data_IF_771136064838
#
_entry.id   IF_771136064838
#
_cell.length_a   1.000
_cell.length_b   1.000
_cell.length_c   1.000
_cell.angle_alpha   90.00
_cell.angle_beta   90.00
_cell.angle_gamma   90.00
#
_symmetry.space_group_name_H-M   'P 1'
#
loop_
_entity.id
_entity.type
_entity.pdbx_description
1 polymer ?
#
# COMPACT_ATOMS: atom_id res chain seq x y z
N UNK A 1 18.43 17.28 -1.97
CA UNK A 1 17.60 15.49 -1.99
C UNK A 1 16.83 15.26 -0.91
N UNK A 2 15.53 14.48 -0.77
CA UNK A 2 14.81 14.27 0.16
C UNK A 2 14.63 12.58 -0.39
N UNK A 3 14.47 12.01 0.57
CA UNK A 3 14.14 10.73 0.67
C UNK A 3 12.88 10.51 1.56
N UNK A 4 11.80 9.45 0.71
CA UNK A 4 10.80 8.52 0.99
C UNK A 4 10.90 7.59 1.48
N UNK A 5 10.65 7.06 3.18
CA UNK A 5 10.20 5.78 3.11
C UNK A 5 8.85 5.46 3.62
N UNK A 6 8.79 4.66 2.75
CA UNK A 6 7.28 3.86 2.78
C UNK A 6 7.62 2.27 3.17
N UNK A 7 6.34 1.84 3.46
CA UNK A 7 6.02 0.67 4.08
C UNK A 7 4.38 0.29 3.89
N UNK A 8 3.89 -0.72 3.37
CA UNK A 8 2.56 -0.96 2.78
C UNK A 8 2.22 -2.47 3.62
N UNK A 9 1.23 -2.08 3.75
CA UNK A 9 0.21 -3.61 4.47
C UNK A 9 -0.91 -4.44 3.25
N UNK A 10 -0.54 -5.52 3.30
CA UNK A 10 -1.14 -6.22 2.44
C UNK A 10 -2.21 -7.26 2.85
N UNK A 11 -3.66 -7.29 1.73
CA UNK A 11 -4.30 -7.89 2.54
C UNK A 11 -4.59 -9.39 1.46
N UNK A 12 -4.93 -10.74 1.80
CA UNK A 12 -5.00 -11.59 0.88
C UNK A 12 -6.15 -12.29 1.13
N UNK A 13 -7.06 -12.83 0.06
CA UNK A 13 -8.12 -13.48 -0.15
C UNK A 13 -8.26 -14.71 0.66
N UNK A 14 -9.66 -14.97 1.21
CA UNK A 14 -9.79 -16.28 2.25
C UNK A 14 -10.91 -16.75 1.84
N UNK A 15 -11.20 -18.07 1.45
CA UNK A 15 -12.46 -18.57 1.60
C UNK A 15 -12.74 -19.27 2.86
N UNK A 16 -13.77 -18.84 3.51
CA UNK A 16 -14.39 -19.32 4.56
C UNK A 16 -14.83 -20.60 4.75
N UNK A 17 -15.86 -21.20 3.57
CA UNK A 17 -16.23 -22.68 3.69
C UNK A 17 -15.54 -23.10 3.58
N UNK A 18 -13.89 -23.29 2.63
CA UNK A 18 -12.78 -24.43 2.64
C UNK A 18 -11.54 -24.09 3.59
N UNK A 19 -11.74 -22.87 4.05
CA UNK A 19 -11.04 -22.39 5.57
C UNK A 19 -9.28 -22.71 4.28
N UNK A 20 -9.38 -21.94 3.35
CA UNK A 20 -8.10 -21.61 3.36
C UNK A 20 -7.66 -20.20 2.32
N UNK A 21 -6.64 -19.59 2.33
CA UNK A 21 -5.95 -18.30 1.28
C UNK A 21 -5.95 -19.19 0.04
N UNK A 22 -7.08 -17.88 -1.13
CA UNK A 22 -7.12 -17.98 -2.51
C UNK A 22 -6.54 -16.60 -2.87
N UNK A 23 -6.10 -16.74 -3.98
CA UNK A 23 -5.28 -15.73 -4.85
C UNK A 23 -5.42 -15.18 -6.49
N UNK A 24 -5.61 -14.17 -6.43
CA UNK A 24 -6.19 -14.06 -7.94
C UNK A 24 -4.63 -14.20 -8.47
N UNK A 25 -3.83 -14.33 -9.66
CA UNK A 25 -2.71 -14.23 -9.90
C UNK A 25 -2.12 -13.19 -10.08
N UNK A 26 -2.88 -11.86 -10.97
CA UNK A 26 -2.46 -10.74 -11.00
C UNK A 26 -2.19 -9.78 -10.12
N UNK A 27 -2.73 -10.29 -8.36
CA UNK A 27 -2.67 -9.04 -7.84
C UNK A 27 -3.13 -10.27 -6.08
N UNK A 28 -1.34 -11.10 -5.72
CA UNK A 28 -2.39 -11.99 -4.74
C UNK A 28 -2.16 -11.12 -3.68
N UNK A 29 -1.56 -9.91 -3.20
CA UNK A 29 -1.38 -9.72 -2.41
C UNK A 29 -2.05 -7.69 -2.51
N UNK A 30 -3.34 -7.41 -2.21
CA UNK A 30 -3.94 -6.08 -1.92
C UNK A 30 -3.66 -4.79 -0.95
N UNK A 31 -3.15 -4.35 -1.52
CA UNK A 31 -2.65 -3.22 -0.86
C UNK A 31 -3.69 -2.35 0.44
N UNK A 32 -3.94 -2.46 1.46
CA UNK A 32 -4.83 -2.05 2.39
C UNK A 32 -3.99 -0.94 3.19
N UNK A 33 -3.23 -0.71 3.20
CA UNK A 33 -2.51 0.39 3.97
C UNK A 33 -0.97 1.01 3.34
N UNK A 34 -0.82 2.30 2.93
CA UNK A 34 0.05 2.61 2.96
C UNK A 34 1.04 3.94 3.85
N UNK A 35 2.27 3.71 4.32
CA UNK A 35 2.77 4.63 5.40
C UNK A 35 4.00 4.99 5.05
N UNK A 36 4.13 6.46 4.82
CA UNK A 36 5.54 6.68 4.49
C UNK A 36 6.23 7.65 4.85
N UNK A 37 7.42 8.51 5.48
CA UNK A 37 7.91 9.50 5.73
C UNK A 37 8.21 9.89 4.94
N UNK A 38 8.46 11.42 4.76
CA UNK A 38 10.13 12.46 3.89
C UNK A 38 10.56 12.73 4.94
N UNK A 39 12.04 12.53 4.33
CA UNK A 39 13.22 12.82 5.23
C UNK A 39 13.59 14.27 4.37
N UNK A 40 14.66 15.33 4.77
CA UNK A 40 15.56 15.95 4.17
C UNK A 40 16.70 15.63 3.91
N UNK A 41 17.63 16.32 3.39
CA UNK A 41 19.07 15.93 3.23
C UNK A 41 20.34 15.51 4.50
N UNK A 42 19.43 15.83 5.84
CA UNK A 42 19.86 16.03 7.06
C UNK A 42 19.21 14.73 7.70
N UNK A 43 18.44 13.92 6.83
CA UNK A 43 17.46 13.02 7.66
C UNK A 43 16.50 13.22 8.82
N UNK A 44 16.49 14.55 8.71
CA UNK A 44 15.02 15.44 9.49
C UNK A 44 13.73 14.99 8.99
N UNK A 45 12.68 14.88 9.55
CA UNK A 45 11.45 14.43 9.37
C UNK A 45 10.56 15.35 8.38
N UNK A 46 10.43 15.53 7.66
CA UNK A 46 10.02 17.09 7.10
C UNK A 46 8.32 16.78 6.25
N UNK A 47 7.74 15.72 6.81
CA UNK A 47 6.19 15.15 6.05
C UNK A 47 5.91 14.30 6.36
N UNK A 48 4.68 13.59 6.62
CA UNK A 48 4.13 12.44 6.89
C UNK A 48 3.05 11.80 5.83
N UNK A 49 2.84 10.67 5.79
CA UNK A 49 1.50 10.23 4.53
C UNK A 49 1.45 8.76 5.75
N UNK A 50 0.40 9.05 5.68
CA UNK A 50 -0.72 7.55 6.23
C UNK A 50 -2.19 7.50 5.65
N UNK A 51 -2.32 6.39 5.22
CA UNK A 51 -3.46 6.37 4.72
C UNK A 51 -4.06 4.62 4.30
N UNK A 52 -4.93 4.12 5.03
CA UNK A 52 -5.87 3.08 4.44
C UNK A 52 -6.28 2.94 3.18
N UNK A 53 -6.73 1.95 2.71
CA UNK A 53 -7.06 1.24 0.99
C UNK A 53 -8.28 0.72 1.54
N UNK A 54 -9.17 1.24 0.82
CA UNK A 54 -10.25 0.24 0.64
C UNK A 54 -10.25 -1.25 -0.32
N UNK A 55 -10.04 -2.20 0.08
CA UNK A 55 -10.44 -3.80 -0.27
C UNK A 55 -11.19 -3.48 -1.22
N UNK A 56 -10.65 -3.91 -2.92
CA UNK A 56 -11.84 -3.74 -3.77
C UNK A 56 -11.84 -5.34 -4.81
N UNK A 57 -10.69 -6.24 -4.28
CA UNK A 57 -10.63 -7.80 -4.90
C UNK A 57 -10.67 -8.59 -3.57
N UNK A 58 -10.50 -8.33 -2.16
CA UNK A 58 -10.28 -9.33 -1.03
C UNK A 58 -11.10 -8.50 -0.13
N UNK A 59 -12.70 -8.40 -0.02
CA UNK A 59 -13.05 -7.32 0.67
C UNK A 59 -13.42 -7.66 2.17
N UNK A 60 -13.11 -8.86 2.44
CA UNK A 60 -12.49 -9.44 3.59
C UNK A 60 -11.15 -9.49 4.41
N UNK A 61 -10.68 -9.06 5.54
CA UNK A 61 -9.26 -8.52 6.07
C UNK A 61 -8.97 -10.53 5.90
N UNK A 62 -8.31 -11.11 5.82
CA UNK A 62 -7.48 -12.18 5.70
C UNK A 62 -7.59 -12.55 6.75
N UNK A 63 -8.05 -13.42 7.82
CA UNK A 63 -7.75 -13.88 9.57
C UNK A 63 -6.23 -13.28 10.03
N UNK A 64 -4.88 -13.83 9.17
CA UNK A 64 -3.64 -13.87 9.48
C UNK A 64 -3.24 -12.65 9.56
N UNK A 65 -3.83 -12.17 8.98
CA UNK A 65 -3.67 -10.55 8.11
C UNK A 65 -4.22 -9.65 9.44
N UNK A 66 -5.00 -9.78 9.53
CA UNK A 66 -5.75 -8.96 10.66
C UNK A 66 -4.81 -9.34 11.81
N UNK A 67 -4.91 -10.38 12.24
CA UNK A 67 -3.99 -10.63 13.47
C UNK A 67 -2.65 -10.08 13.49
N UNK A 68 -2.24 -9.95 12.30
CA UNK A 68 -0.28 -9.70 12.15
C UNK A 68 -0.18 -8.21 11.76
N UNK A 69 -1.24 -7.34 11.45
CA UNK A 69 -1.67 -6.05 11.48
C UNK A 69 -2.18 -5.45 12.81
N UNK A 70 -3.25 -6.31 12.83
CA UNK A 70 -3.92 -5.40 13.90
C UNK A 70 -5.18 -4.63 13.45
N UNK A 71 -5.60 -4.56 11.87
CA UNK A 71 -6.38 -3.94 10.87
C UNK A 71 -7.14 -4.91 10.78
N UNK A 72 -8.49 -4.53 10.77
CA UNK A 72 -10.11 -5.07 11.03
C UNK A 72 -10.71 -4.74 9.77
N UNK A 73 -11.83 -5.15 9.41
CA UNK A 73 -12.61 -4.89 8.12
C UNK A 73 -12.92 -3.22 8.33
N UNK A 74 -13.45 -2.90 9.59
CA UNK A 74 -13.94 -1.84 9.99
C UNK A 74 -13.27 -0.89 9.92
N UNK A 75 -11.78 -0.84 9.80
CA UNK A 75 -10.81 0.12 9.54
C UNK A 75 -10.58 1.03 8.00
N UNK A 76 -10.94 -0.09 7.16
CA UNK A 76 -10.81 0.05 5.65
C UNK A 76 -12.11 -0.26 4.61
N UNK A 77 -13.44 -0.38 5.84
CA UNK A 77 -14.26 -0.39 5.20
C UNK A 77 -14.89 0.88 4.43
N UNK A 78 -14.64 2.22 4.84
CA UNK A 78 -14.56 3.32 4.78
C UNK A 78 -13.86 4.66 4.08
N UNK A 79 -12.35 3.44 3.61
CA UNK A 79 -11.52 4.20 3.55
C UNK A 79 -11.07 4.25 2.18
N UNK A 80 -10.43 5.60 1.23
CA UNK A 80 -10.54 5.68 -0.26
C UNK A 80 -9.99 4.39 -1.03
N UNK A 81 -10.04 4.37 -2.02
CA UNK A 81 -9.82 3.12 -3.12
C UNK A 81 -8.31 3.32 -3.25
N UNK A 82 -8.14 2.17 -3.83
CA UNK A 82 -6.61 2.37 -3.84
C UNK A 82 -6.39 3.30 -5.60
N UNK A 83 -7.01 3.57 -6.59
CA UNK A 83 -6.90 4.68 -7.12
C UNK A 83 -6.31 6.01 -6.66
N UNK A 84 -7.40 6.44 -5.56
CA UNK A 84 -6.91 7.63 -5.25
C UNK A 84 -6.14 7.80 -3.89
N UNK A 85 -5.94 6.51 -3.21
CA UNK A 85 -4.59 6.81 -2.46
C UNK A 85 -3.34 6.81 -3.15
N UNK A 86 -2.83 6.38 -4.02
CA UNK A 86 -2.22 6.23 -5.28
C UNK A 86 -1.75 7.31 -5.51
N UNK A 87 -3.09 8.11 -6.18
CA UNK A 87 -2.64 9.18 -6.77
C UNK A 87 -2.01 10.64 -5.79
N UNK A 88 -3.01 10.69 -4.19
CA UNK A 88 -2.23 11.45 -3.06
C UNK A 88 -0.74 10.92 -2.73
N UNK A 89 -0.52 9.57 -2.76
CA UNK A 89 0.75 9.13 -2.40
C UNK A 89 1.71 9.92 -3.69
N UNK A 90 1.15 9.45 -4.78
CA UNK A 90 2.57 10.28 -6.14
C UNK A 90 2.77 12.05 -5.98
N UNK A 91 1.64 12.53 -5.15
CA UNK A 91 1.72 13.85 -4.88
C UNK A 91 2.48 13.95 -4.00
N UNK A 92 2.22 12.78 -2.64
CA UNK A 92 3.23 12.97 -1.59
C UNK A 92 5.02 13.06 -1.60
N UNK A 93 5.26 12.00 -2.76
CA UNK A 93 6.22 11.51 -3.28
C UNK A 93 6.75 12.89 -4.31
N UNK A 94 5.84 13.32 -5.34
CA UNK A 94 6.57 13.93 -6.55
C UNK A 94 6.74 15.45 -5.59
N UNK A 95 8.12 15.81 -5.43
CA UNK A 95 8.70 17.12 -5.57
C UNK A 95 9.78 17.45 -6.67
N UNK A 96 10.12 19.02 -6.31
CA UNK A 96 10.42 19.42 -7.41
C UNK A 96 12.23 19.25 -6.95
N UNK A 97 12.47 18.94 -5.90
CA UNK A 97 13.86 17.88 -5.58
C UNK A 97 13.85 16.61 -6.15
N UNK A 98 15.45 16.66 -6.10
CA UNK A 98 15.68 14.46 -6.33
C UNK A 98 15.58 14.18 -5.29
N UNK A 99 14.31 13.39 -5.61
CA UNK A 99 13.82 11.87 -4.51
C UNK A 99 13.81 10.48 -4.31
N UNK A 100 14.84 10.31 -3.40
CA UNK A 100 15.40 8.62 -3.35
C UNK A 100 13.96 7.71 -2.73
N UNK A 101 13.34 6.98 -3.19
CA UNK A 101 12.13 5.95 -2.70
C UNK A 101 13.28 4.84 -2.00
N UNK A 102 12.64 5.05 -0.54
CA UNK A 102 12.90 3.94 0.29
C UNK A 102 11.95 3.06 0.70
N UNK A 103 12.50 1.67 0.70
CA UNK A 103 11.56 0.37 1.22
C UNK A 103 12.38 -0.53 1.59
N UNK A 104 12.05 -1.03 2.71
CA UNK A 104 12.72 -2.62 3.49
C UNK A 104 12.05 -3.50 2.59
N UNK A 105 13.33 -4.38 1.80
CA UNK A 105 13.29 -5.08 0.79
C UNK A 105 12.83 -5.03 -0.26
N UNK A 106 12.92 -6.01 -0.84
CA UNK A 106 12.28 -5.76 -2.30
C UNK A 106 10.48 -6.06 -2.81
N UNK A 107 10.28 -6.89 -1.70
CA UNK A 107 8.89 -7.36 -1.68
C UNK A 107 7.90 -6.71 -1.80
N UNK A 108 7.81 -5.62 -1.53
CA UNK A 108 7.03 -4.34 -1.21
C UNK A 108 6.53 -3.56 -2.67
N UNK A 109 8.06 -3.55 -3.31
CA UNK A 109 7.77 -2.46 -4.65
C UNK A 109 7.22 -3.86 -5.66
N UNK A 110 7.34 -4.50 -5.88
CA UNK A 110 6.85 -5.73 -6.21
C UNK A 110 5.32 -5.90 -6.34
N UNK A 111 4.97 -5.86 -4.84
CA UNK A 111 3.74 -5.89 -4.95
C UNK A 111 3.05 -4.59 -5.34
N UNK A 112 3.29 -3.41 -4.47
CA UNK A 112 2.87 -2.17 -5.48
C UNK A 112 2.93 -2.52 -7.14
N UNK A 113 4.05 -3.11 -7.71
CA UNK A 113 3.41 -2.38 -8.83
C UNK A 113 2.39 -3.61 -9.23
N UNK A 114 2.54 -4.60 -9.11
CA UNK A 114 1.06 -5.44 -8.77
C UNK A 114 -0.26 -4.76 -8.87
N UNK A 115 -0.02 -4.21 -7.96
CA UNK A 115 -1.37 -3.42 -7.18
C UNK A 115 -2.01 -2.25 -8.55
N UNK A 116 -0.69 -1.84 -9.35
CA UNK A 116 -0.51 -0.57 -9.78
C UNK A 116 -0.63 -0.99 -11.59
N UNK A 117 -0.57 -2.11 -11.85
CA UNK A 117 -0.77 -3.04 -13.01
C UNK A 117 -2.31 -3.01 -12.95
N UNK A 118 -2.85 -4.10 -11.98
CA UNK A 118 -4.30 -4.98 -11.89
C UNK A 118 -5.43 -3.55 -11.79
N UNK A 119 -5.18 -2.49 -11.18
CA UNK A 119 -5.81 -1.01 -11.81
C UNK A 119 -5.57 -0.15 -13.21
N UNK A 120 -4.19 -0.58 -13.94
CA UNK A 120 -4.24 0.11 -15.08
C UNK A 120 -3.49 1.06 -14.79
N UNK A 121 -3.16 1.95 -13.77
CA UNK A 121 -2.96 3.19 -13.37
C UNK A 121 -1.28 3.14 -14.04
N UNK A 122 -1.21 4.88 -14.35
CA UNK A 122 0.14 5.17 -14.81
C UNK A 122 1.12 5.11 -13.38
N UNK A 123 2.44 4.74 -13.80
CA UNK A 123 3.61 4.24 -13.11
C UNK A 123 4.52 5.29 -13.46
N UNK A 124 4.74 5.80 -14.35
CA UNK A 124 5.68 6.81 -14.20
C UNK A 124 5.01 8.41 -13.90
N UNK A 125 5.97 9.18 -13.03
CA UNK A 125 5.89 10.60 -12.87
C UNK A 125 5.79 11.22 -13.69
#
# INVERSE_FOLDING_TARGET
>A
MEYVVFDLEFNQGFDKTLNKTVSNERCPFEIIQIGAIKLDSHFNIIDTFNSYVKPQLYKSIHPFVGKMTGIKSEDVMDAPSFPQVYKEFKKFVSTKKNTVLCVWGTGDLKELFRNITYYDLPYKT
#
